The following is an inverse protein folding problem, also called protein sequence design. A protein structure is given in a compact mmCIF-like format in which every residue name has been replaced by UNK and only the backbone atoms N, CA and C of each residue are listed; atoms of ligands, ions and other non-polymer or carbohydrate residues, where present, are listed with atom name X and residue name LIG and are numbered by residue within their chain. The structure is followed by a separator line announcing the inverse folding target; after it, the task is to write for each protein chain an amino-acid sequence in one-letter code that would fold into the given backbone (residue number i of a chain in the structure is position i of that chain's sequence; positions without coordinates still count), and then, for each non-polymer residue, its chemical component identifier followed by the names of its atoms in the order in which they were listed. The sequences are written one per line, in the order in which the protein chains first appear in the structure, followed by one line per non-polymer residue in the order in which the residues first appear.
data_IF_574390302424
#
_entry.id   IF_574390302424
#
_cell.length_a   1.000
_cell.length_b   1.000
_cell.length_c   1.000
_cell.angle_alpha   90.00
_cell.angle_beta   90.00
_cell.angle_gamma   90.00
#
_symmetry.space_group_name_H-M   'P 1'
#
loop_
_entity.id
_entity.type
_entity.pdbx_description
1 polymer ?
#
# COMPACT_ATOMS: atom_id res chain seq x y z
N UNK A 1 6.93 22.09 -3.43
CA UNK A 1 7.77 21.25 -2.28
C UNK A 1 6.76 20.62 -1.66
N UNK A 2 7.35 19.05 -1.35
CA UNK A 2 6.10 18.33 -0.31
C UNK A 2 7.02 18.30 0.77
N UNK A 3 7.14 16.71 1.04
CA UNK A 3 8.20 16.84 1.96
C UNK A 3 9.38 15.84 2.11
N UNK A 4 10.27 15.91 2.74
CA UNK A 4 11.61 15.81 2.58
C UNK A 4 11.71 14.80 4.04
N UNK A 5 12.17 13.38 3.83
CA UNK A 5 12.67 13.03 5.11
C UNK A 5 14.34 12.38 4.92
N UNK A 6 14.83 12.47 5.97
CA UNK A 6 16.01 11.82 5.80
C UNK A 6 16.66 11.04 7.00
N UNK A 7 16.99 9.98 7.21
CA UNK A 7 17.49 9.12 8.16
C UNK A 7 16.85 9.30 9.34
N UNK A 8 15.31 8.87 9.30
CA UNK A 8 14.44 9.09 10.22
C UNK A 8 14.81 7.88 11.02
N UNK A 9 14.69 8.07 12.38
CA UNK A 9 14.93 6.74 13.71
C UNK A 9 13.89 7.34 14.56
N UNK A 10 13.51 6.41 15.03
CA UNK A 10 12.55 6.18 16.36
C UNK A 10 13.15 4.84 16.81
N UNK A 11 12.78 5.19 18.62
CA UNK A 11 13.48 4.37 19.41
C UNK A 11 12.41 4.26 20.59
N UNK A 12 12.04 3.23 20.86
CA UNK A 12 11.13 2.82 22.30
C UNK A 12 11.94 1.80 23.22
N UNK A 13 12.24 2.50 24.54
CA UNK A 13 13.68 1.53 25.15
C UNK A 13 14.50 1.21 24.39
N UNK A 14 14.68 -0.30 24.16
CA UNK A 14 15.78 -0.53 23.47
C UNK A 14 15.46 -1.15 22.33
N UNK A 15 13.87 -1.14 21.55
CA UNK A 15 13.85 -1.53 20.35
C UNK A 15 14.03 -0.03 19.04
N UNK A 16 14.49 -0.14 18.45
CA UNK A 16 14.33 1.00 17.26
C UNK A 16 13.31 0.28 15.95
N UNK A 17 11.95 0.74 16.05
CA UNK A 17 10.44 0.84 15.47
C UNK A 17 10.66 1.77 14.24
N UNK A 18 11.60 2.68 14.09
CA UNK A 18 12.00 3.50 12.83
C UNK A 18 13.50 3.15 11.91
N UNK A 19 13.92 2.93 11.55
CA UNK A 19 15.37 2.93 11.45
C UNK A 19 16.16 3.22 9.92
N UNK A 20 16.67 4.81 10.12
CA UNK A 20 17.10 5.49 9.13
C UNK A 20 16.30 5.72 7.52
N UNK A 21 15.18 5.54 8.07
CA UNK A 21 14.05 5.91 6.56
C UNK A 21 13.81 7.41 6.13
N UNK A 22 14.48 6.98 4.95
CA UNK A 22 14.55 8.18 4.32
C UNK A 22 13.49 8.06 2.91
N UNK A 23 12.69 8.77 2.62
CA UNK A 23 12.02 9.55 1.19
C UNK A 23 11.36 11.01 1.11
N UNK A 24 10.84 11.29 -0.18
CA UNK A 24 10.50 12.67 -0.72
C UNK A 24 9.01 12.30 -0.71
N UNK A 25 7.93 13.08 -0.65
CA UNK A 25 6.95 13.06 -0.88
C UNK A 25 6.98 14.12 -2.46
N UNK A 26 6.59 14.44 -3.40
CA UNK A 26 6.18 16.01 -4.75
C UNK A 26 5.08 16.16 -3.76
N UNK A 27 5.06 17.98 -5.40
CA UNK A 27 3.56 17.95 -4.72
C UNK A 27 2.42 17.44 -5.65
N UNK A 28 1.37 17.04 -5.05
CA UNK A 28 0.34 16.76 -5.36
C UNK A 28 0.72 14.97 -5.47
N UNK A 29 1.67 14.27 -5.05
CA UNK A 29 1.99 12.84 -5.25
C UNK A 29 1.25 12.18 -3.69
N UNK A 30 0.86 11.23 -4.54
CA UNK A 30 -0.21 10.44 -3.19
C UNK A 30 1.00 9.33 -2.48
N UNK A 31 1.84 9.04 -2.17
CA UNK A 31 2.64 8.08 -1.07
C UNK A 31 2.02 7.60 -0.02
N UNK A 32 1.84 6.12 -0.23
CA UNK A 32 1.61 5.37 0.64
C UNK A 32 3.01 4.45 1.19
N UNK A 33 2.77 4.03 2.66
CA UNK A 33 3.82 3.39 3.10
C UNK A 33 3.19 2.02 3.48
N UNK A 34 3.55 0.62 3.08
CA UNK A 34 2.67 -0.65 3.03
C UNK A 34 3.62 -1.41 3.61
N UNK A 35 3.37 -2.10 4.38
CA UNK A 35 3.60 -3.00 4.92
C UNK A 35 3.28 -3.98 6.42
N UNK A 36 3.52 -5.30 6.85
CA UNK A 36 3.42 -6.04 8.32
C UNK A 36 2.69 -5.04 9.55
N UNK A 37 1.62 -5.51 10.15
CA UNK A 37 1.70 -4.41 11.85
C UNK A 37 2.62 -4.46 12.61
N UNK A 38 3.49 -3.31 12.91
CA UNK A 38 4.28 -3.16 13.85
C UNK A 38 5.36 -3.02 12.96
N UNK A 39 5.59 -3.06 11.96
CA UNK A 39 6.90 -2.45 10.78
C UNK A 39 7.17 -0.89 11.16
N UNK A 40 6.38 -0.01 12.10
CA UNK A 40 6.84 1.09 12.32
C UNK A 40 6.13 2.29 10.92
N UNK A 41 5.64 2.46 10.32
CA UNK A 41 4.34 3.18 9.37
C UNK A 41 3.59 4.29 10.52
N UNK A 42 3.12 3.78 11.44
CA UNK A 42 2.10 4.49 11.88
C UNK A 42 2.83 5.45 12.31
N UNK A 43 4.35 5.13 13.54
CA UNK A 43 5.38 5.62 13.92
C UNK A 43 5.92 7.26 13.23
N UNK A 44 6.59 6.66 11.97
CA UNK A 44 6.70 7.26 10.92
C UNK A 44 6.00 8.86 10.86
N UNK A 45 4.92 7.98 10.43
CA UNK A 45 3.34 8.99 10.17
C UNK A 45 3.51 9.93 11.38
N UNK A 46 3.31 9.54 12.90
CA UNK A 46 3.04 10.37 13.99
C UNK A 46 4.42 10.95 14.07
N UNK A 47 5.84 10.39 13.56
CA UNK A 47 6.93 11.56 13.66
C UNK A 47 6.86 13.19 12.41
N UNK A 48 6.22 12.68 11.72
CA UNK A 48 5.94 13.58 10.56
C UNK A 48 4.80 14.93 11.03
N UNK A 49 3.46 13.91 11.39
CA UNK A 49 2.95 14.79 11.94
C UNK A 49 3.43 15.54 13.19
N UNK A 50 4.21 15.63 14.15
CA UNK A 50 4.81 15.80 15.08
C UNK A 50 4.11 15.79 16.55
N UNK A 51 3.48 13.90 16.10
CA UNK A 51 2.85 13.92 17.81
C UNK A 51 4.04 12.87 18.00
N UNK A 52 4.86 12.12 17.23
CA UNK A 52 5.90 11.88 18.08
C UNK A 52 7.28 12.26 18.02
N UNK A 53 8.34 12.58 18.88
CA UNK A 53 9.67 12.90 18.75
C UNK A 53 10.38 11.91 17.95
N UNK A 54 11.04 11.91 16.88
CA UNK A 54 11.97 11.31 16.00
C UNK A 54 13.21 11.49 17.18
N UNK A 55 14.34 10.40 17.09
CA UNK A 55 15.71 9.77 17.86
C UNK A 55 16.39 10.74 17.23
N UNK A 56 16.70 10.68 15.87
CA UNK A 56 17.35 10.72 15.08
C UNK A 56 16.76 11.53 13.51
N UNK A 57 17.80 11.82 12.44
CA UNK A 57 17.00 12.14 11.04
C UNK A 57 16.58 13.40 11.07
N UNK A 58 16.19 13.79 9.76
CA UNK A 58 15.52 15.41 9.25
C UNK A 58 13.65 14.96 8.69
N UNK A 59 12.91 15.69 8.90
CA UNK A 59 12.05 15.93 8.88
C UNK A 59 11.63 17.40 7.38
N UNK A 60 11.76 18.00 6.69
CA UNK A 60 11.11 18.71 6.24
C UNK A 60 9.87 18.94 5.52
N UNK A 61 9.37 19.94 5.59
CA UNK A 61 8.30 20.38 5.01
C UNK A 61 7.93 21.64 4.14
N UNK A 62 7.47 21.76 3.00
CA UNK A 62 7.88 22.47 1.89
C UNK A 62 9.40 23.29 2.30
N UNK A 63 10.51 22.95 1.93
CA UNK A 63 11.69 23.74 2.37
C UNK A 63 12.11 23.78 3.67
N UNK A 64 11.26 23.78 5.15
CA UNK A 64 11.31 24.50 6.25
C UNK A 64 11.49 23.36 7.04
N UNK A 65 12.91 22.93 7.78
CA UNK A 65 12.87 22.06 8.61
C UNK A 65 11.73 21.64 9.96
N UNK A 66 10.80 21.17 10.36
CA UNK A 66 9.96 20.84 11.47
C UNK A 66 10.67 19.69 12.02
N UNK A 67 11.13 18.77 12.38
CA UNK A 67 12.11 18.13 12.79
C UNK A 67 13.73 18.18 12.49
N UNK A 68 14.84 18.10 13.56
CA UNK A 68 15.89 18.23 13.26
C UNK A 68 16.66 17.72 14.59
N UNK A 69 16.89 16.78 14.79
CA UNK A 69 17.78 15.98 16.22
C UNK A 69 18.77 16.54 16.85
N UNK A 70 19.70 16.62 15.58
CA UNK A 70 20.93 17.73 15.56
C UNK A 70 21.06 19.04 15.78
N UNK A 71 20.03 19.70 15.04
CA UNK A 71 20.41 20.99 15.30
C UNK A 71 19.07 21.19 16.71
N UNK A 72 17.99 20.15 17.17
CA UNK A 72 17.48 20.56 18.39
C UNK A 72 16.27 21.15 17.90
N UNK A 73 15.81 20.98 16.60
CA UNK A 73 14.46 21.64 16.38
C UNK A 73 13.32 20.73 15.99
N UNK A 74 12.40 21.23 16.98
CA UNK A 74 11.29 20.59 16.61
C UNK A 74 9.89 21.64 17.40
N UNK A 75 9.43 21.12 15.71
CA UNK A 75 8.19 22.38 15.84
C UNK A 75 6.92 21.50 15.62
N UNK A 76 6.22 21.91 16.92
CA UNK A 76 4.97 21.27 17.38
C UNK A 76 4.04 20.82 16.37
N UNK A 77 2.66 19.92 16.65
CA UNK A 77 1.96 19.76 15.29
C UNK A 77 1.20 20.51 15.15
N UNK A 78 0.69 21.71 15.64
CA UNK A 78 -0.34 22.92 15.29
C UNK A 78 0.53 23.70 14.38
N UNK A 79 1.63 23.67 14.61
CA UNK A 79 2.39 24.80 13.79
C UNK A 79 3.21 24.53 12.74
N UNK A 80 2.95 22.48 12.37
CA UNK A 80 3.70 22.08 10.85
C UNK A 80 2.43 22.60 9.18
N UNK A 81 1.42 22.69 9.74
CA UNK A 81 0.42 23.14 8.68
C UNK A 81 0.18 22.03 7.63
N UNK A 82 -0.56 20.79 8.29
CA UNK A 82 -0.72 19.50 8.19
C UNK A 82 -2.29 19.17 8.82
N UNK A 83 -3.04 18.22 7.33
CA UNK A 83 -4.48 17.67 8.06
C UNK A 83 -4.10 16.58 7.75
N UNK A 84 -4.70 15.93 9.32
CA UNK A 84 -4.75 14.29 9.43
C UNK A 84 -6.13 13.59 9.47
N UNK A 85 -6.63 12.40 9.07
CA UNK A 85 -7.48 11.93 9.06
C UNK A 85 -6.88 10.43 10.15
N UNK A 86 -7.27 10.37 11.43
CA UNK A 86 -7.15 9.21 12.21
C UNK A 86 -8.06 7.98 11.60
N UNK A 87 -7.15 7.05 12.08
CA UNK A 87 -7.94 5.45 11.87
C UNK A 87 -9.53 5.37 13.02
N UNK A 88 -9.64 6.16 13.89
CA UNK A 88 -10.98 6.57 14.89
C UNK A 88 -11.55 7.52 14.16
N UNK A 89 -11.34 8.13 13.61
CA UNK A 89 -11.90 9.52 12.83
C UNK A 89 -11.98 11.00 13.58
N UNK A 90 -11.44 10.77 14.86
CA UNK A 90 -11.25 11.73 16.18
C UNK A 90 -12.94 12.56 16.01
N UNK A 91 -13.69 11.66 15.66
CA UNK A 91 -14.59 13.18 15.51
C UNK A 91 -15.10 13.97 17.05
N UNK A 92 -15.59 14.41 16.97
CA UNK A 92 -16.37 15.20 18.69
C UNK A 92 -17.93 14.45 18.80
N UNK A 93 -18.45 13.80 19.50
CA UNK A 93 -19.78 13.37 19.52
C UNK A 93 -20.60 14.33 19.92
N UNK A 94 -20.27 15.12 20.57
CA UNK A 94 -21.53 16.38 20.85
C UNK A 94 -21.15 17.69 20.05
N UNK A 95 -20.50 17.58 19.26
CA UNK A 95 -20.47 18.57 18.40
C UNK A 95 -21.00 18.04 16.43
N UNK A 96 -21.45 19.60 15.92
CA UNK A 96 -22.32 18.92 14.74
C UNK A 96 -21.12 18.71 13.91
N UNK A 97 -21.24 18.75 12.89
CA UNK A 97 -20.60 18.25 11.44
C UNK A 97 -19.71 19.53 10.80
N UNK A 98 -20.50 20.76 11.01
CA UNK A 98 -20.37 22.17 11.14
C UNK A 98 -18.91 22.70 11.63
N UNK A 99 -19.70 22.66 13.26
CA UNK A 99 -18.47 22.25 14.32
C UNK A 99 -17.36 21.58 14.39
N UNK A 100 -17.47 20.49 13.89
CA UNK A 100 -16.03 19.48 13.76
C UNK A 100 -15.03 19.85 12.62
N UNK A 101 -15.76 20.18 11.96
CA UNK A 101 -14.76 20.88 10.40
C UNK A 101 -14.57 22.31 11.19
N UNK A 102 -15.04 23.25 11.13
CA UNK A 102 -14.35 24.47 12.20
C UNK A 102 -13.52 24.40 13.13
N UNK A 103 -13.30 23.31 13.99
CA UNK A 103 -12.33 22.75 14.95
C UNK A 103 -11.24 23.62 15.16
N UNK A 104 -10.40 22.83 13.98
CA UNK A 104 -9.28 23.31 14.00
C UNK A 104 -9.19 25.05 13.63
N UNK A 105 -9.68 25.78 12.79
CA UNK A 105 -9.93 26.72 12.46
C UNK A 105 -9.93 27.82 13.83
N UNK A 106 -10.98 27.52 14.52
CA UNK A 106 -11.16 28.12 15.86
C UNK A 106 -10.14 28.33 16.92
N UNK A 107 -8.95 27.03 16.99
CA UNK A 107 -8.06 26.95 18.28
C UNK A 107 -7.20 27.81 17.30
N UNK A 108 -6.87 28.18 16.35
CA UNK A 108 -5.98 28.95 15.94
C UNK A 108 -5.72 30.61 16.04
N UNK A 109 -7.12 30.22 16.54
CA UNK A 109 -7.64 31.96 17.33
C UNK A 109 -7.67 32.96 16.36
N UNK A 110 -6.61 33.09 15.24
CA UNK A 110 -6.53 34.40 14.51
C UNK A 110 -7.56 34.86 13.38
N UNK A 111 -8.64 33.74 12.67
CA UNK A 111 -9.36 33.69 11.85
C UNK A 111 -10.74 34.21 12.07
N UNK A 112 -11.29 35.31 11.68
CA UNK A 112 -12.83 35.63 11.64
C UNK A 112 -13.61 34.88 11.53
N UNK A 113 -14.78 34.58 12.12
CA UNK A 113 -15.77 33.81 12.08
C UNK A 113 -16.48 33.67 10.55
N UNK A 114 -16.84 35.09 9.95
CA UNK A 114 -17.07 34.81 8.46
C UNK A 114 -16.48 33.97 7.61
N UNK A 115 -14.75 33.80 7.90
CA UNK A 115 -14.05 33.54 6.68
C UNK A 115 -13.93 32.00 7.65
N UNK A 116 -14.13 31.41 8.47
CA UNK A 116 -14.24 30.06 8.98
C UNK A 116 -15.68 29.58 8.76
N UNK A 117 -16.59 30.16 8.47
CA UNK A 117 -17.92 29.85 8.24
C UNK A 117 -17.92 29.47 6.40
N UNK A 118 -16.78 30.48 5.66
CA UNK A 118 -16.66 30.05 4.58
C UNK A 118 -16.22 28.73 4.14
N UNK A 119 -14.91 28.36 4.71
CA UNK A 119 -14.08 27.90 4.41
C UNK A 119 -14.36 26.23 4.89
N UNK A 120 -15.50 26.02 6.21
CA UNK A 120 -16.43 25.65 6.58
C UNK A 120 -17.26 24.27 5.26
N UNK A 121 -17.77 25.39 4.49
CA UNK A 121 -19.19 25.21 3.64
C UNK A 121 -18.03 24.64 2.29
N UNK A 122 -16.70 25.28 2.25
CA UNK A 122 -15.90 24.94 1.05
C UNK A 122 -15.66 23.36 1.33
N UNK A 123 -15.26 23.36 2.41
CA UNK A 123 -14.68 22.01 3.11
C UNK A 123 -15.86 20.77 2.77
N UNK A 124 -17.01 21.08 3.33
CA UNK A 124 -18.03 20.26 3.27
C UNK A 124 -18.81 20.47 1.76
N UNK A 125 -18.74 21.24 0.84
CA UNK A 125 -19.14 21.01 -0.58
C UNK A 125 -17.98 19.71 -1.19
N UNK A 126 -16.96 19.98 -0.85
CA UNK A 126 -15.83 19.26 -1.55
C UNK A 126 -15.97 17.86 -1.45
N UNK A 127 -16.44 17.42 -0.16
CA UNK A 127 -16.60 16.23 0.47
C UNK A 127 -18.19 15.69 -0.03
N UNK A 128 -19.07 16.58 -0.40
CA UNK A 128 -20.80 16.46 -0.37
C UNK A 128 -20.94 16.42 1.16
N UNK A 129 -21.00 17.03 2.05
CA UNK A 129 -21.84 16.94 3.32
C UNK A 129 -22.40 17.91 3.52
N UNK A 130 -22.77 19.30 2.76
CA UNK A 130 -23.14 20.48 2.55
C UNK A 130 -24.58 20.53 3.56
N UNK A 131 -25.22 19.42 2.99
CA UNK A 131 -27.17 19.35 3.89
C UNK A 131 -26.51 18.41 5.13
N UNK A 132 -25.88 18.46 5.30
CA UNK A 132 -25.79 17.08 6.52
C UNK A 132 -24.65 18.32 8.06
N UNK A 133 -24.60 19.71 7.40
CA UNK A 133 -23.72 20.48 8.17
C UNK A 133 -24.16 20.40 9.60
N UNK A 134 -25.95 20.61 9.64
CA UNK A 134 -26.05 20.84 11.40
C UNK A 134 -26.51 19.40 11.97
N UNK A 135 -26.37 18.30 11.45
CA UNK A 135 -26.25 16.84 12.01
C UNK A 135 -25.36 16.75 13.06
N UNK A 136 -25.52 15.65 13.63
CA UNK A 136 -24.52 15.27 14.83
C UNK A 136 -23.90 13.80 14.42
N UNK A 137 -22.53 13.33 14.42
CA UNK A 137 -22.01 12.30 13.88
C UNK A 137 -22.82 10.86 14.81
N UNK A 138 -23.34 10.99 15.71
CA UNK A 138 -24.54 10.27 15.82
C UNK A 138 -26.01 9.63 14.83
N UNK A 139 -25.47 10.80 13.98
CA UNK A 139 -27.06 10.31 13.04
C UNK A 139 -26.33 9.89 11.43
N UNK A 140 -25.07 9.79 11.61
CA UNK A 140 -24.06 9.67 10.19
C UNK A 140 -23.89 8.11 9.74
N UNK A 141 -23.67 7.39 8.82
CA UNK A 141 -22.71 6.73 8.56
C UNK A 141 -21.43 6.45 8.70
N UNK A 142 -20.79 5.45 8.59
CA UNK A 142 -19.25 5.32 9.26
C UNK A 142 -18.23 6.04 7.93
N UNK A 143 -18.91 5.93 6.49
CA UNK A 143 -18.44 7.00 5.55
C UNK A 143 -18.58 8.25 5.34
N UNK A 144 -19.84 8.58 6.11
CA UNK A 144 -19.88 10.25 6.49
C UNK A 144 -19.13 10.49 7.22
N UNK A 145 -19.69 10.06 8.37
CA UNK A 145 -18.08 10.22 9.46
C UNK A 145 -16.96 10.24 9.40
N UNK A 146 -16.23 9.50 8.10
CA UNK A 146 -15.16 9.67 7.72
C UNK A 146 -15.04 10.64 6.69
N UNK A 147 -16.03 11.47 5.88
CA UNK A 147 -15.99 12.24 4.77
C UNK A 147 -15.75 13.38 6.02
N UNK A 148 -16.47 13.66 6.91
CA UNK A 148 -16.71 14.66 8.05
C UNK A 148 -15.14 14.92 8.62
N UNK A 149 -13.90 13.70 9.08
CA UNK A 149 -12.93 13.84 9.16
C UNK A 149 -11.97 14.18 8.11
N UNK A 150 -12.42 14.23 7.12
CA UNK A 150 -11.32 13.97 5.64
C UNK A 150 -12.03 16.01 5.54
N UNK A 151 -13.03 16.37 5.50
CA UNK A 151 -13.62 17.92 5.58
C UNK A 151 -12.56 18.41 6.68
N UNK A 152 -12.58 18.08 7.85
CA UNK A 152 -11.72 18.65 8.88
C UNK A 152 -10.08 18.69 8.81
N UNK A 153 -9.87 17.91 8.05
CA UNK A 153 -8.26 17.58 7.72
C UNK A 153 -7.72 18.71 6.57
N UNK A 154 -8.85 19.01 5.45
CA UNK A 154 -8.71 20.31 4.37
C UNK A 154 -8.99 21.65 4.29
N UNK A 155 -10.07 21.74 5.67
CA UNK A 155 -10.51 22.73 5.97
C UNK A 155 -9.83 24.15 6.05
N UNK A 156 -8.24 23.98 6.81
CA UNK A 156 -7.33 24.92 7.07
C UNK A 156 -5.97 25.01 5.39
N UNK A 157 -6.77 24.35 5.02
CA UNK A 157 -5.71 24.17 3.37
C UNK A 157 -4.62 23.97 3.86
N UNK A 158 -4.52 22.67 4.10
CA UNK A 158 -2.73 21.85 4.55
C UNK A 158 -1.79 21.88 3.92
N UNK A 159 -0.74 21.93 3.85
CA UNK A 159 0.46 21.86 3.00
C UNK A 159 0.62 20.22 2.54
N UNK A 160 0.23 19.26 4.05
CA UNK A 160 0.53 17.98 3.41
C UNK A 160 -0.79 17.24 4.28
N UNK A 161 -1.26 16.29 3.53
CA UNK A 161 -2.39 15.42 4.28
C UNK A 161 -1.57 14.35 4.88
N UNK A 162 -1.86 13.76 5.59
CA UNK A 162 -1.60 12.77 6.43
C UNK A 162 -2.67 11.80 7.08
N UNK A 163 -2.87 10.48 6.29
CA UNK A 163 -3.73 9.26 6.46
C UNK A 163 -2.98 8.03 7.62
N UNK A 164 -3.95 7.76 8.94
CA UNK A 164 -3.28 7.24 9.39
C UNK A 164 -4.57 5.60 9.42
N UNK A 165 -3.99 4.47 8.67
CA UNK A 165 -5.46 3.34 8.68
C UNK A 165 -6.93 4.32 8.39
N UNK A 166 -7.05 5.02 7.10
CA UNK A 166 -8.44 5.75 7.46
C UNK A 166 -9.54 4.90 7.19
N UNK A 167 -9.42 3.44 6.20
CA UNK A 167 -10.29 2.80 5.89
C UNK A 167 -10.78 1.67 6.63
N UNK A 168 -9.64 1.44 7.68
CA UNK A 168 -9.88 0.29 8.58
C UNK A 168 -11.10 0.17 9.14
N UNK A 169 -12.12 0.69 9.61
CA UNK A 169 -12.99 0.43 10.28
C UNK A 169 -14.38 0.28 9.47
N UNK A 170 -13.69 0.47 8.33
CA UNK A 170 -15.31 -0.02 6.97
C UNK A 170 -15.66 -1.16 6.54
N UNK A 171 -16.69 -1.90 6.19
CA UNK A 171 -17.48 -2.48 5.54
C UNK A 171 -16.50 -2.55 4.11
N UNK A 172 -16.10 -3.63 3.47
CA UNK A 172 -15.66 -3.77 2.38
C UNK A 172 -16.38 -3.01 1.08
N UNK A 173 -17.27 -3.12 0.73
CA UNK A 173 -18.54 -2.12 -0.48
C UNK A 173 -18.17 -0.35 0.32
N UNK A 174 -18.31 0.08 1.45
CA UNK A 174 -17.39 1.40 1.80
C UNK A 174 -16.50 1.84 1.58
N UNK A 175 -15.59 0.71 1.72
CA UNK A 175 -14.42 1.08 1.51
C UNK A 175 -13.82 1.15 0.18
N UNK A 176 -14.32 0.38 -0.77
CA UNK A 176 -13.73 0.48 -2.08
C UNK A 176 -14.76 1.83 -2.44
N UNK A 177 -15.49 2.19 -1.95
CA UNK A 177 -16.34 3.56 -2.79
C UNK A 177 -15.88 4.75 -1.71
N UNK A 178 -15.57 4.40 -0.86
CA UNK A 178 -14.21 5.72 -0.23
C UNK A 178 -13.11 6.17 -0.52
N UNK A 179 -12.76 5.08 -0.77
CA UNK A 179 -11.37 5.15 -1.55
C UNK A 179 -10.63 5.52 -2.74
N UNK A 180 -12.26 5.62 -3.63
CA UNK A 180 -12.10 6.05 -4.96
C UNK A 180 -12.06 7.49 -4.55
N UNK A 181 -13.31 7.64 -3.12
CA UNK A 181 -13.28 9.65 -3.27
C UNK A 181 -12.00 10.05 -2.00
N UNK A 182 -11.82 8.85 -1.68
CA UNK A 182 -10.16 10.22 -1.01
C UNK A 182 -9.01 10.53 -2.22
N UNK A 183 -9.01 9.54 -3.22
CA UNK A 183 -8.07 9.68 -4.17
C UNK A 183 -8.18 10.17 -4.96
N UNK A 184 -9.66 10.71 -5.75
CA UNK A 184 -9.94 11.76 -6.15
C UNK A 184 -10.24 13.12 -5.53
N UNK A 185 -10.26 13.60 -3.91
CA UNK A 185 -10.27 15.12 -3.60
C UNK A 185 -8.94 15.07 -3.39
N UNK A 186 -7.89 14.32 -3.33
CA UNK A 186 -7.01 14.34 -2.80
C UNK A 186 -5.85 15.00 -3.95
N UNK A 187 -6.32 14.50 -5.32
CA UNK A 187 -6.21 14.73 -6.80
C UNK A 187 -6.80 16.09 -7.21
N UNK A 188 -7.91 16.33 -6.65
CA UNK A 188 -8.40 18.23 -7.19
C UNK A 188 -7.88 19.09 -6.88
N UNK A 189 -7.38 18.97 -5.24
CA UNK A 189 -6.66 19.79 -4.11
C UNK A 189 -5.30 19.54 -4.57
N UNK A 190 -4.66 18.73 -4.78
CA UNK A 190 -3.06 18.59 -5.79
C UNK A 190 -2.80 18.81 -3.93
N UNK A 191 -2.71 18.59 -3.37
CA UNK A 191 -2.22 18.20 -1.79
C UNK A 191 -1.36 17.04 -1.49
N UNK A 192 0.07 17.06 -1.41
CA UNK A 192 0.82 15.76 -1.13
C UNK A 192 0.35 15.62 -0.47
N UNK A 193 0.44 13.68 -0.18
CA UNK A 193 0.09 13.13 0.83
C UNK A 193 0.36 11.75 1.51
N UNK A 194 0.51 11.05 2.32
CA UNK A 194 1.40 9.98 2.90
C UNK A 194 0.26 9.02 3.31
N UNK A 195 -0.03 8.15 3.20
CA UNK A 195 -0.95 7.17 3.58
C UNK A 195 -0.10 5.97 4.13
N UNK A 196 -0.94 5.56 5.53
CA UNK A 196 -0.59 4.36 5.84
C UNK A 196 -1.77 3.57 5.63
N UNK A 197 -1.15 1.90 5.22
CA UNK A 197 -2.50 1.14 5.52
C UNK A 197 -1.52 -0.10 5.91
N UNK A 198 -2.18 -1.29 5.92
CA UNK A 198 -1.74 -2.65 5.29
C UNK A 198 -2.41 -3.52 4.36
N UNK A 199 -3.49 -2.96 4.09
CA UNK A 199 -4.55 -3.21 2.92
C UNK A 199 -3.66 -3.48 1.91
N UNK A 200 -3.10 -4.45 0.89
CA UNK A 200 -2.50 -3.68 -0.63
C UNK A 200 -3.49 -3.52 -1.72
N UNK A 201 -4.39 -3.59 -1.57
CA UNK A 201 -5.43 -3.39 -2.75
C UNK A 201 -5.76 -1.83 -2.44
N UNK A 202 -5.75 -0.90 -1.17
CA UNK A 202 -5.26 0.31 -1.15
C UNK A 202 -4.14 1.18 -1.68
N UNK A 203 -3.21 0.44 -1.18
CA UNK A 203 -1.35 1.24 -1.48
C UNK A 203 -1.63 0.58 -3.24
N UNK A 204 -2.03 -0.36 -4.02
CA UNK A 204 -1.91 -0.62 -5.00
C UNK A 204 -2.78 0.36 -6.14
N UNK A 205 -4.08 0.44 -5.66
CA UNK A 205 -5.21 1.23 -6.08
C UNK A 205 -5.15 2.95 -6.23
N UNK A 206 -4.61 3.76 -5.07
CA UNK A 206 -4.37 5.79 -4.67
C UNK A 206 -3.42 5.86 -5.00
N UNK A 207 -2.07 4.70 -4.71
CA UNK A 207 -1.00 5.50 -4.83
C UNK A 207 0.03 5.53 -6.03
N UNK A 208 0.56 6.98 -6.14
CA UNK A 208 1.39 7.40 -7.50
C UNK A 208 2.54 6.17 -6.88
N UNK A 209 3.25 6.08 -5.66
CA UNK A 209 4.35 5.36 -4.98
C UNK A 209 3.86 4.97 -4.07
N UNK A 210 4.52 3.46 -3.82
CA UNK A 210 4.14 2.79 -2.62
C UNK A 210 5.84 2.23 -1.64
N UNK A 211 5.84 3.02 -0.59
CA UNK A 211 7.23 2.52 0.07
C UNK A 211 6.83 0.73 1.10
N UNK A 212 7.16 -0.44 0.54
CA UNK A 212 7.77 -1.65 1.18
C UNK A 212 8.01 -1.37 2.53
N UNK A 213 7.25 -1.57 3.67
CA UNK A 213 8.23 -1.38 5.06
C UNK A 213 8.27 -2.61 5.86
N UNK A 214 9.56 -3.35 6.44
CA UNK A 214 9.46 -4.00 7.20
C UNK A 214 10.23 -4.00 8.35
N UNK A 215 10.63 -4.20 9.66
CA UNK A 215 11.14 -4.45 10.62
C UNK A 215 12.07 -2.73 10.58
N UNK A 216 11.23 -2.21 10.34
CA UNK A 216 11.49 -0.66 10.62
C UNK A 216 12.12 0.07 9.61
N UNK A 217 12.52 -0.76 8.35
CA UNK A 217 13.06 -0.19 6.86
C UNK A 217 12.64 -0.60 5.95
N UNK A 218 12.90 0.41 4.83
CA UNK A 218 12.08 0.72 3.62
C UNK A 218 12.69 -0.53 3.14
N UNK A 219 12.24 -1.60 2.61
CA UNK A 219 12.22 -2.90 1.66
C UNK A 219 12.70 -2.17 0.25
N UNK A 220 11.58 -2.02 0.16
CA UNK A 220 11.54 -1.60 -1.60
C UNK A 220 10.50 -0.61 -1.99
N UNK A 221 10.60 0.27 -2.98
CA UNK A 221 9.58 1.56 -3.11
C UNK A 221 9.63 1.63 -4.72
N UNK A 222 8.23 2.13 -5.64
CA UNK A 222 8.25 2.11 -6.67
C UNK A 222 6.72 2.76 -7.11
N UNK A 223 6.74 2.44 -8.04
CA UNK A 223 5.12 2.49 -8.97
C UNK A 223 4.21 1.28 -8.33
N UNK A 224 3.24 1.62 -8.03
CA UNK A 224 2.10 -0.06 -7.33
C UNK A 224 2.28 -0.86 -8.50
N UNK A 225 2.20 -0.48 -10.26
CA UNK A 225 2.27 -1.75 -11.05
C UNK A 225 3.64 -2.19 -10.88
N UNK A 226 4.76 -1.79 -10.78
CA UNK A 226 6.28 -2.28 -10.70
C UNK A 226 6.66 -2.96 -9.98
N UNK A 227 5.99 -2.52 -8.60
CA UNK A 227 5.90 -3.54 -7.32
C UNK A 227 5.82 -4.82 -7.77
N UNK A 228 4.46 -4.52 -8.10
CA UNK A 228 3.51 -6.33 -8.36
C UNK A 228 3.85 -6.75 -9.44
N UNK A 229 4.72 -6.77 -10.61
CA UNK A 229 4.76 -7.18 -11.64
C UNK A 229 5.89 -7.29 -11.62
N UNK A 230 7.46 -6.65 -11.19
CA UNK A 230 8.77 -7.00 -11.50
C UNK A 230 9.25 -6.16 -9.71
N UNK A 231 9.06 -6.87 -8.91
CA UNK A 231 9.12 -6.73 -7.36
C UNK A 231 10.93 -6.96 -7.48
N UNK A 232 11.74 -6.50 -6.96
CA UNK A 232 13.32 -6.85 -6.72
C UNK A 232 13.81 -7.58 -5.78
N UNK A 233 12.54 -7.46 -4.80
CA UNK A 233 12.68 -8.13 -3.51
C UNK A 233 11.92 -9.49 -3.00
N UNK A 234 12.25 -10.38 -2.59
CA UNK A 234 11.14 -11.71 -2.12
C UNK A 234 9.83 -11.45 -1.44
N UNK A 235 10.79 -10.57 -0.51
CA UNK A 235 9.60 -9.68 0.47
C UNK A 235 8.35 -9.22 -0.01
N UNK A 236 8.96 -8.34 -1.20
CA UNK A 236 7.77 -7.45 -2.07
C UNK A 236 7.07 -8.43 -2.84
N UNK A 237 7.40 -9.23 -3.47
CA UNK A 237 6.94 -10.09 -4.43
C UNK A 237 5.51 -11.11 -3.15
N UNK A 238 6.07 -11.61 -2.37
CA UNK A 238 5.28 -12.59 -1.18
C UNK A 238 4.23 -11.79 -0.75
N UNK A 239 4.47 -10.45 -0.06
CA UNK A 239 3.79 -9.10 0.62
C UNK A 239 2.60 -8.70 -0.33
N UNK A 240 2.82 -8.72 -1.15
CA UNK A 240 2.03 -7.90 -2.81
C UNK A 240 1.38 -8.91 -3.27
N UNK A 241 0.34 -9.40 -2.96
CA UNK A 241 -0.43 -10.14 -4.05
C UNK A 241 0.07 -11.61 -3.32
N UNK A 242 -0.47 -12.75 -3.93
CA UNK A 242 -0.24 -13.73 -3.95
C UNK A 242 0.63 -14.29 -5.21
N UNK A 243 1.53 -14.80 -4.81
CA UNK A 243 2.60 -14.99 -5.18
C UNK A 243 3.33 -16.72 -5.14
N UNK A 244 3.58 -17.51 -6.41
CA UNK A 244 4.31 -18.15 -6.81
C UNK A 244 5.99 -18.40 -6.60
N UNK A 245 6.61 -19.10 -5.94
CA UNK A 245 7.86 -18.91 -6.02
C UNK A 245 8.46 -20.38 -6.81
N UNK A 246 9.11 -20.32 -7.47
CA UNK A 246 9.94 -21.70 -8.02
C UNK A 246 11.34 -21.64 -8.70
N UNK A 247 12.06 -22.29 -8.25
CA UNK A 247 13.54 -22.26 -8.06
C UNK A 247 13.58 -22.84 -9.92
N UNK A 248 14.88 -21.74 -9.90
CA UNK A 248 15.58 -22.01 -11.49
C UNK A 248 16.54 -22.16 -11.51
N UNK A 249 17.87 -23.00 -12.64
CA UNK A 249 18.94 -23.21 -12.51
C UNK A 249 18.77 -22.68 -14.00
N UNK A 250 19.97 -21.86 -14.81
CA UNK A 250 20.25 -22.11 -15.82
C UNK A 250 21.36 -22.77 -16.42
N UNK A 251 20.94 -23.61 -17.55
CA UNK A 251 21.99 -24.68 -18.38
C UNK A 251 22.85 -24.23 -19.05
N UNK A 252 22.87 -22.74 -19.37
CA UNK A 252 23.47 -22.08 -20.95
C UNK A 252 22.72 -21.85 -21.55
N UNK A 253 20.98 -22.58 -21.71
CA UNK A 253 20.74 -22.17 -22.88
C UNK A 253 19.08 -21.62 -22.66
N UNK A 254 18.48 -22.32 -21.46
CA UNK A 254 17.21 -22.29 -21.14
C UNK A 254 17.18 -22.21 -19.46
N UNK A 255 16.13 -21.42 -19.15
CA UNK A 255 16.14 -21.76 -17.49
C UNK A 255 15.47 -23.21 -17.10
N UNK A 256 16.05 -23.83 -16.38
CA UNK A 256 15.19 -24.77 -15.73
C UNK A 256 14.56 -25.36 -14.08
N UNK A 257 13.68 -26.18 -14.03
CA UNK A 257 13.05 -26.43 -12.82
C UNK A 257 13.69 -27.62 -12.19
N UNK A 258 13.14 -27.83 -10.89
CA UNK A 258 13.98 -28.67 -10.48
C UNK A 258 14.08 -30.14 -10.80
N UNK A 259 12.72 -30.24 -11.50
CA UNK A 259 12.25 -31.25 -12.07
C UNK A 259 12.97 -31.62 -13.47
N UNK A 260 13.80 -30.50 -14.60
CA UNK A 260 14.40 -30.64 -15.32
C UNK A 260 13.51 -29.74 -16.96
N UNK A 261 12.36 -29.36 -16.17
CA UNK A 261 11.64 -29.01 -17.41
C UNK A 261 11.99 -27.65 -18.08
N UNK A 262 11.94 -27.15 -19.00
CA UNK A 262 12.66 -25.78 -19.64
C UNK A 262 11.58 -25.01 -19.62
N UNK A 263 11.91 -23.97 -18.97
CA UNK A 263 11.45 -22.83 -18.93
C UNK A 263 12.01 -21.42 -20.04
N UNK A 264 11.69 -21.37 -21.29
CA UNK A 264 12.54 -20.15 -22.39
C UNK A 264 11.43 -18.98 -22.11
N UNK A 265 12.21 -18.28 -21.15
CA UNK A 265 11.68 -16.79 -20.54
C UNK A 265 13.03 -15.87 -21.61
N UNK A 266 12.23 -14.98 -22.03
CA UNK A 266 12.65 -13.66 -23.21
C UNK A 266 14.36 -13.24 -22.32
N UNK A 267 15.19 -13.29 -23.18
CA UNK A 267 16.79 -13.07 -23.27
C UNK A 267 16.83 -11.59 -22.36
N UNK A 268 16.09 -10.60 -22.12
CA UNK A 268 16.54 -9.33 -21.19
C UNK A 268 17.27 -9.82 -20.57
N UNK A 269 17.24 -11.59 -19.52
CA UNK A 269 18.28 -11.58 -17.83
C UNK A 269 19.11 -12.35 -18.31
N UNK A 270 20.45 -11.60 -18.99
CA UNK A 270 21.17 -12.28 -18.97
C UNK A 270 21.70 -13.46 -18.11
N UNK A 271 22.14 -14.43 -17.92
CA UNK A 271 22.52 -15.48 -17.08
C UNK A 271 23.85 -16.27 -17.21
N UNK A 272 24.48 -16.82 -16.19
CA UNK A 272 25.51 -17.50 -16.30
C UNK A 272 25.26 -19.03 -15.98
N UNK A 273 25.81 -19.92 -16.65
CA UNK A 273 25.94 -21.32 -16.47
C UNK A 273 25.83 -22.12 -15.09
N UNK A 274 24.53 -22.39 -14.77
CA UNK A 274 24.94 -23.10 -13.35
C UNK A 274 24.15 -21.74 -12.27
N UNK A 275 23.58 -20.78 -12.84
CA UNK A 275 23.00 -19.84 -12.04
C UNK A 275 22.13 -20.08 -11.49
N UNK A 276 21.56 -20.18 -10.34
CA UNK A 276 20.13 -20.03 -9.45
C UNK A 276 19.44 -19.02 -9.47
N UNK A 277 17.96 -18.64 -9.62
CA UNK A 277 17.18 -17.53 -9.55
C UNK A 277 15.85 -18.02 -8.80
N UNK A 278 15.24 -17.38 -8.04
CA UNK A 278 13.28 -17.77 -8.23
C UNK A 278 12.68 -16.88 -8.79
N UNK A 279 12.04 -17.71 -9.55
CA UNK A 279 11.04 -16.93 -10.61
C UNK A 279 9.59 -17.16 -9.79
N UNK A 280 9.04 -15.49 -9.69
CA UNK A 280 7.67 -15.29 -9.32
C UNK A 280 6.73 -15.55 -10.72
N UNK A 281 5.71 -16.29 -9.85
CA UNK A 281 4.44 -16.23 -10.93
C UNK A 281 3.48 -16.10 -9.75
N UNK A 282 2.61 -15.01 -10.50
CA UNK A 282 1.17 -14.50 -9.85
C UNK A 282 0.41 -15.13 -9.96
N UNK A 283 -0.44 -15.88 -9.44
CA UNK A 283 -2.03 -17.06 -9.28
C UNK A 283 -3.13 -16.71 -10.56
N UNK A 284 -3.09 -15.59 -10.60
CA UNK A 284 -4.12 -15.12 -11.80
C UNK A 284 -3.64 -15.04 -13.36
N UNK A 285 -1.83 -15.21 -13.45
CA UNK A 285 -1.86 -15.92 -14.77
C UNK A 285 -1.25 -17.37 -14.74
N UNK A 286 -1.60 -18.39 -13.87
CA UNK A 286 -1.49 -19.61 -14.07
C UNK A 286 -3.03 -19.98 -14.50
N UNK A 287 -2.66 -20.87 -15.47
CA UNK A 287 -4.07 -21.72 -15.71
C UNK A 287 -3.70 -23.14 -15.27
N UNK A 288 -4.75 -24.05 -14.49
CA UNK A 288 -5.01 -25.33 -14.50
C UNK A 288 -5.93 -26.08 -15.45
N UNK A 289 -4.88 -27.03 -16.12
CA UNK A 289 -5.54 -27.68 -17.46
C UNK A 289 -5.56 -29.40 -17.45
N UNK A 290 -6.50 -29.95 -17.61
CA UNK A 290 -6.44 -31.51 -17.54
C UNK A 290 -4.81 -32.16 -18.09
N UNK A 291 -3.79 -32.97 -17.59
CA UNK A 291 -3.38 -33.50 -17.67
C UNK A 291 -2.85 -34.06 -19.06
N UNK A 292 -3.72 -34.36 -19.99
CA UNK A 292 -4.05 -35.34 -21.25
C UNK A 292 -4.51 -34.18 -22.48
N UNK A 293 -4.15 -32.41 -21.95
CA UNK A 293 -4.80 -31.64 -22.95
C UNK A 293 -3.58 -31.38 -23.99
N UNK A 294 -3.83 -30.99 -24.87
CA UNK A 294 -2.71 -30.76 -25.71
C UNK A 294 -2.67 -28.80 -25.46
N UNK A 295 -1.30 -28.53 -25.55
CA UNK A 295 -0.85 -27.28 -24.87
C UNK A 295 -0.78 -26.53 -26.01
N UNK A 296 -0.81 -25.44 -26.96
CA UNK A 296 0.12 -24.61 -27.73
C UNK A 296 1.66 -24.46 -27.54
N UNK A 297 2.32 -23.91 -28.43
CA UNK A 297 3.47 -23.77 -28.41
C UNK A 297 4.02 -22.99 -27.56
N UNK A 298 2.86 -22.19 -27.22
CA UNK A 298 3.35 -20.45 -26.55
C UNK A 298 3.10 -20.15 -24.95
N UNK A 299 2.74 -21.45 -24.52
CA UNK A 299 2.33 -21.76 -22.95
C UNK A 299 3.67 -23.03 -22.38
N UNK A 300 4.07 -22.25 -21.48
CA UNK A 300 5.28 -23.27 -20.93
C UNK A 300 4.10 -24.45 -19.76
N UNK A 301 4.03 -25.54 -19.48
CA UNK A 301 3.21 -26.19 -18.75
C UNK A 301 4.39 -27.18 -17.61
N UNK A 302 3.88 -26.80 -16.70
CA UNK A 302 4.41 -28.13 -15.52
C UNK A 302 3.59 -28.92 -14.99
N UNK A 303 3.75 -29.67 -15.22
CA UNK A 303 2.95 -31.09 -14.65
C UNK A 303 2.93 -31.11 -12.59
N UNK A 304 1.78 -31.19 -12.48
CA UNK A 304 1.59 -31.17 -11.05
C UNK A 304 -0.02 -32.27 -10.67
N UNK A 305 0.42 -32.75 -8.96
CA UNK A 305 -0.80 -32.89 -8.41
C UNK A 305 -1.44 -32.10 -7.89
N UNK A 306 -2.77 -32.25 -7.87
CA UNK A 306 -3.52 -31.56 -6.82
C UNK A 306 -3.48 -31.91 -5.35
N UNK A 307 -3.06 -31.06 -4.24
CA UNK A 307 -3.11 -31.43 -2.95
C UNK A 307 -4.21 -31.02 -2.20
N UNK A 308 -4.02 -29.96 -2.35
CA UNK A 308 -5.78 -29.19 -1.77
C UNK A 308 -6.73 -28.06 -2.63
N UNK A 309 -7.61 -27.98 -2.24
CA UNK A 309 -8.56 -26.99 -2.88
C UNK A 309 -9.28 -25.92 -2.43
N UNK A 310 -9.45 -24.82 -2.17
CA UNK A 310 -10.21 -23.96 -1.49
C UNK A 310 -11.78 -23.17 -2.62
N UNK A 311 -12.97 -23.22 -2.20
CA UNK A 311 -13.72 -22.59 -2.98
C UNK A 311 -14.02 -21.36 -2.48
N UNK A 312 -13.81 -20.05 -3.52
CA UNK A 312 -13.30 -18.91 -3.31
C UNK A 312 -14.68 -17.92 -3.78
N UNK A 313 -15.67 -19.02 -4.37
CA UNK A 313 -16.62 -18.11 -5.05
C UNK A 313 -16.48 -17.78 -6.57
N UNK A 314 -16.06 -16.80 -7.20
CA UNK A 314 -15.77 -16.65 -8.54
C UNK A 314 -15.02 -17.77 -9.32
N UNK A 315 -14.31 -18.29 -8.46
CA UNK A 315 -13.03 -19.72 -8.66
C UNK A 315 -12.97 -20.40 -7.73
N UNK A 316 -12.21 -21.61 -7.75
CA UNK A 316 -11.41 -22.29 -6.80
C UNK A 316 -9.81 -22.34 -6.73
N UNK A 317 -9.09 -22.40 -5.77
CA UNK A 317 -7.98 -21.96 -5.20
C UNK A 317 -7.52 -23.55 -5.25
N UNK A 318 -6.17 -23.90 -6.53
CA UNK A 318 -5.81 -25.33 -6.03
C UNK A 318 -4.35 -25.05 -5.54
N UNK A 319 -4.63 -25.92 -4.53
CA UNK A 319 -2.07 -26.12 -4.05
C UNK A 319 -2.16 -27.29 -4.71
N UNK A 320 -0.93 -26.90 -5.72
CA UNK A 320 -0.50 -27.83 -6.94
C UNK A 320 1.01 -28.65 -6.45
N UNK A 321 0.93 -29.65 -6.22
CA UNK A 321 2.23 -29.64 -5.78
C UNK A 321 2.78 -30.27 -7.61
N UNK A 322 4.28 -29.05 -7.66
CA UNK A 322 4.82 -29.16 -9.33
C UNK A 322 6.55 -29.30 -8.28
N UNK A 323 7.33 -30.20 -8.89
CA UNK A 323 8.06 -30.67 -8.68
C UNK A 323 8.58 -30.87 -6.97
N UNK A 324 9.16 -29.60 -6.87
CA UNK A 324 9.78 -29.38 -5.11
C UNK A 324 8.98 -28.04 -4.83
N UNK A 325 7.83 -27.66 -5.34
CA UNK A 325 7.46 -26.72 -4.65
C UNK A 325 5.56 -26.94 -4.84
N UNK A 326 5.19 -26.46 -3.58
CA UNK A 326 3.64 -25.78 -4.47
C UNK A 326 2.96 -24.82 -5.06
N UNK A 327 2.39 -24.89 -5.60
CA UNK A 327 2.11 -23.75 -6.69
C UNK A 327 0.55 -23.36 -6.23
N UNK A 328 0.20 -22.45 -6.03
CA UNK A 328 -1.15 -21.63 -5.60
C UNK A 328 -1.77 -21.37 -6.88
N UNK A 329 -2.81 -21.90 -7.77
CA UNK A 329 -3.19 -21.60 -8.77
C UNK A 329 -4.67 -21.62 -8.48
N UNK A 330 -5.47 -20.57 -9.39
CA UNK A 330 -6.79 -20.28 -9.61
C UNK A 330 -7.58 -20.97 -10.56
N UNK A 331 -8.89 -21.75 -10.97
CA UNK A 331 -9.37 -22.66 -12.05
C UNK A 331 -10.85 -22.66 -11.34
N UNK A 332 -11.44 -22.07 -12.87
CA UNK A 332 -13.35 -22.32 -12.65
C UNK A 332 -13.68 -23.84 -12.85
N UNK A 333 -12.74 -24.82 -13.58
CA UNK A 333 -12.56 -26.39 -14.05
C UNK A 333 -12.66 -26.97 -12.67
N UNK A 334 -13.36 -28.10 -12.23
CA UNK A 334 -13.32 -29.08 -11.35
C UNK A 334 -12.08 -30.06 -10.93
N UNK A 335 -11.48 -30.36 -10.44
CA UNK A 335 -10.32 -31.04 -10.00
C UNK A 335 -10.37 -31.34 -8.50
N UNK A 336 -10.12 -32.50 -8.45
CA UNK A 336 -9.95 -33.33 -7.01
C UNK A 336 -8.82 -33.67 -6.50
N UNK A 337 -8.66 -33.78 -5.31
CA UNK A 337 -7.14 -33.79 -4.96
C UNK A 337 -6.49 -35.31 -5.34
N UNK A 338 -5.18 -35.35 -5.35
CA UNK A 338 -4.49 -36.74 -6.21
C UNK A 338 -4.79 -36.43 -7.61
N UNK A 339 -5.94 -35.70 -8.26
CA UNK A 339 -5.80 -35.23 -9.52
C UNK A 339 -4.30 -34.94 -10.40
N UNK A 340 -3.73 -35.53 -11.67
CA UNK A 340 -2.47 -35.03 -12.23
C UNK A 340 -3.22 -33.63 -13.83
N UNK A 341 -2.61 -32.89 -13.14
CA UNK A 341 -2.79 -31.33 -13.71
C UNK A 341 -1.61 -30.92 -14.36
N UNK A 342 -1.94 -29.91 -15.37
CA UNK A 342 -0.45 -29.26 -16.02
C UNK A 342 -0.85 -27.86 -15.78
N UNK A 343 -0.65 -27.32 -14.86
CA UNK A 343 0.33 -25.56 -14.97
C UNK A 343 0.38 -25.13 -15.96
N UNK A 344 -0.07 -23.88 -16.49
CA UNK A 344 0.27 -23.45 -17.44
C UNK A 344 0.30 -21.87 -17.21
N UNK A 345 1.25 -21.21 -17.92
CA UNK A 345 1.49 -19.94 -17.90
C UNK A 345 2.18 -19.55 -19.51
N UNK A 346 2.27 -18.06 -19.58
CA UNK A 346 3.23 -17.96 -20.76
C UNK A 346 4.76 -17.62 -19.85
N UNK A 347 5.43 -17.43 -20.99
CA UNK A 347 7.03 -17.26 -20.32
C UNK A 347 7.20 -15.51 -20.30
N UNK A 348 6.54 -14.90 -20.52
CA UNK A 348 6.62 -13.18 -20.26
C UNK A 348 5.70 -12.87 -19.28
N UNK A 349 4.97 -13.69 -18.17
CA UNK A 349 4.74 -13.61 -17.33
C UNK A 349 5.21 -14.48 -15.81
N UNK A 350 6.72 -14.46 -16.36
CA UNK A 350 7.82 -15.09 -15.74
C UNK A 350 8.24 -13.77 -15.33
N UNK A 351 8.50 -13.68 -13.67
CA UNK A 351 9.47 -12.76 -12.97
C UNK A 351 10.29 -13.57 -12.39
N UNK A 352 12.23 -13.36 -13.03
CA UNK A 352 12.96 -13.85 -11.97
C UNK A 352 13.69 -12.75 -11.16
N UNK A 353 13.83 -13.19 -9.63
CA UNK A 353 13.74 -12.04 -8.74
C UNK A 353 15.74 -12.06 -9.15
N UNK A 354 16.47 -10.75 -8.66
CA UNK A 354 17.75 -10.84 -8.51
C UNK A 354 18.37 -11.72 -7.88
N UNK A 355 19.38 -11.96 -7.83
CA UNK A 355 20.53 -13.16 -7.62
C UNK A 355 20.99 -13.34 -5.87
N UNK A 356 20.26 -11.52 -5.48
CA UNK A 356 20.48 -11.25 -4.08
C UNK A 356 19.52 -10.48 -3.52
N UNK A 357 17.78 -11.39 -3.83
CA UNK A 357 16.59 -10.74 -3.89
C UNK A 357 16.82 -11.04 -1.98
#
# INVERSE_FOLDING_TARGET
MGIHISNLVKIYGSSTVVNQISFDVADGEFVTLLGPSGCGKTTTLRCIAGLELADGGTIEIDGVAVSDRSLGIHVGTHERNLGMVFQSYAIWPHMTVASNVAFPLQVQGATPKAAIDEAVRWALNIVGLDALAHRHPSELSGGQQQRVALARAIVGKPKVLLFDEPLSNLDARLRDRTRAEISRIQKELAIPAVYVTHDQAEALSMSDRVIVMSAGVTVEEGAPRDLYRRPSKRFTAEFIGAANFLAMTWDGLVWRTADGSAVDIPAEQQAVAGEKREAVLRCEVLRVEPADVVLDRMHIALRGTVRGLQYMGPHTEYAIEVADATIVAHSQAEFTVGNLVNVTFRPQDVHLLPANA
#
